data_IF_585208008831
#
_entry.id   IF_585208008831
#
_cell.length_a   1.000
_cell.length_b   1.000
_cell.length_c   1.000
_cell.angle_alpha   90.00
_cell.angle_beta   90.00
_cell.angle_gamma   90.00
#
_symmetry.space_group_name_H-M   'P 1'
#
loop_
_entity.id
_entity.type
_entity.pdbx_description
1 polymer ?
#
# COMPACT_ATOMS: atom_id res chain seq x y z
N UNK A 1 -5.61 -28.24 6.53
CA UNK A 1 -5.60 -28.97 5.16
C UNK A 1 -6.74 -29.27 4.79
N UNK A 2 -7.86 -30.24 5.67
CA UNK A 2 -9.36 -30.57 5.37
C UNK A 2 -9.99 -29.20 5.28
N UNK A 3 -10.56 -28.46 6.26
CA UNK A 3 -11.01 -27.00 6.16
C UNK A 3 -10.82 -26.61 4.47
N UNK A 4 -9.32 -26.45 4.39
CA UNK A 4 -9.17 -25.66 3.13
C UNK A 4 -9.81 -26.77 1.76
N UNK A 5 -9.33 -27.76 1.91
CA UNK A 5 -10.12 -28.42 0.58
C UNK A 5 -11.46 -28.78 0.53
N UNK A 6 -12.07 -28.50 1.68
CA UNK A 6 -13.39 -28.18 1.50
C UNK A 6 -13.86 -27.10 1.03
N UNK A 7 -13.64 -26.03 1.25
CA UNK A 7 -13.45 -24.51 0.95
C UNK A 7 -13.58 -24.72 -0.87
N UNK A 8 -12.93 -25.87 -1.47
CA UNK A 8 -13.25 -25.87 -2.93
C UNK A 8 -14.44 -25.83 -3.11
N UNK A 9 -15.51 -26.66 -2.84
CA UNK A 9 -16.99 -26.99 -3.11
C UNK A 9 -17.88 -26.47 -2.27
N UNK A 10 -17.25 -25.02 -1.62
CA UNK A 10 -17.68 -23.80 -1.10
C UNK A 10 -18.99 -23.28 -2.16
N UNK A 11 -20.28 -22.44 -1.78
CA UNK A 11 -20.71 -21.46 -2.42
C UNK A 11 -20.36 -20.67 -2.52
N UNK A 12 -18.88 -19.71 -1.79
CA UNK A 12 -18.65 -18.83 -1.83
C UNK A 12 -17.23 -18.81 -2.95
N UNK A 13 -16.73 -20.03 -2.97
CA UNK A 13 -15.87 -20.11 -4.01
C UNK A 13 -15.50 -19.23 -5.19
N UNK A 14 -16.91 -19.68 -6.16
CA UNK A 14 -16.47 -19.23 -7.56
C UNK A 14 -16.35 -17.38 -7.07
N UNK A 15 -16.83 -16.72 -6.17
CA UNK A 15 -16.93 -15.77 -5.88
C UNK A 15 -15.76 -15.24 -5.54
N UNK A 16 -15.01 -15.65 -4.60
CA UNK A 16 -13.79 -15.90 -3.98
C UNK A 16 -12.43 -15.70 -5.33
N UNK A 17 -12.70 -16.72 -6.03
CA UNK A 17 -11.95 -16.69 -7.25
C UNK A 17 -11.59 -15.68 -8.08
N UNK A 18 -12.86 -14.83 -8.22
CA UNK A 18 -13.36 -13.89 -8.87
C UNK A 18 -12.91 -13.33 -8.68
N UNK A 19 -12.69 -13.01 -7.13
CA UNK A 19 -12.64 -11.49 -6.61
C UNK A 19 -10.76 -11.55 -6.93
N UNK A 20 -10.41 -12.57 -6.35
CA UNK A 20 -8.86 -12.39 -6.39
C UNK A 20 -8.07 -12.27 -7.57
N UNK A 21 -8.95 -13.05 -8.72
CA UNK A 21 -8.53 -12.44 -10.27
C UNK A 21 -9.02 -11.33 -10.44
N UNK A 22 -10.05 -10.26 -9.83
CA UNK A 22 -10.03 -8.92 -10.12
C UNK A 22 -8.82 -7.99 -9.16
N UNK A 23 -8.70 -8.55 -8.09
CA UNK A 23 -7.08 -7.75 -6.99
C UNK A 23 -5.98 -8.24 -7.75
N UNK A 24 -5.74 -9.67 -8.35
CA UNK A 24 -4.29 -9.49 -9.14
C UNK A 24 -4.89 -8.57 -10.87
N UNK A 25 -5.23 -8.39 -10.88
CA UNK A 25 -5.37 -7.28 -12.06
C UNK A 25 -6.52 -8.25 -13.39
N UNK A 26 -6.59 -8.97 -13.30
CA UNK A 26 -6.23 -10.32 -13.92
C UNK A 26 -5.43 -10.74 -14.84
N UNK A 27 -3.89 -10.71 -14.19
CA UNK A 27 -2.93 -10.50 -14.10
C UNK A 27 -2.73 -12.54 -13.52
N UNK A 28 -2.41 -13.62 -15.05
CA UNK A 28 -2.25 -14.99 -14.38
C UNK A 28 -0.92 -15.31 -13.54
N UNK A 29 -0.06 -14.35 -14.02
CA UNK A 29 1.59 -14.30 -13.46
C UNK A 29 0.99 -14.52 -11.74
N UNK A 30 0.31 -12.97 -11.58
CA UNK A 30 -0.41 -13.43 -9.81
C UNK A 30 -0.80 -14.29 -9.29
N UNK A 31 -2.32 -14.53 -10.41
CA UNK A 31 -3.23 -14.88 -9.89
C UNK A 31 -3.06 -16.49 -9.35
N UNK A 32 -2.15 -17.08 -10.60
CA UNK A 32 -1.87 -18.63 -10.71
C UNK A 32 -1.25 -19.10 -9.26
N UNK A 33 -0.04 -18.42 -8.69
CA UNK A 33 0.91 -18.48 -7.65
C UNK A 33 -0.45 -18.81 -5.97
N UNK A 34 -0.68 -17.91 -5.87
CA UNK A 34 -1.97 -17.42 -4.92
C UNK A 34 -2.65 -18.27 -5.14
N UNK A 35 -3.60 -18.82 -6.28
CA UNK A 35 -4.53 -19.57 -6.36
C UNK A 35 -4.21 -21.68 -6.08
N UNK A 36 -3.13 -21.84 -6.81
CA UNK A 36 -2.21 -22.98 -6.00
C UNK A 36 -1.46 -22.94 -4.53
N UNK A 37 -1.29 -22.08 -3.63
CA UNK A 37 -1.06 -22.29 -2.63
C UNK A 37 -2.41 -22.78 -1.70
N UNK A 38 -3.76 -23.10 -1.95
CA UNK A 38 -4.76 -23.37 -1.61
C UNK A 38 -5.05 -22.69 -0.45
N UNK A 39 -5.60 -21.45 -0.51
CA UNK A 39 -6.14 -20.31 0.75
C UNK A 39 -7.16 -21.27 1.05
N UNK A 40 -7.79 -20.74 2.47
CA UNK A 40 -9.40 -20.96 2.84
C UNK A 40 -10.48 -20.42 1.66
N UNK A 41 -11.07 -20.79 0.51
CA UNK A 41 -11.96 -19.96 0.03
C UNK A 41 -13.36 -19.17 1.17
N UNK A 42 -13.47 -20.18 2.23
CA UNK A 42 -14.47 -19.20 2.82
C UNK A 42 -14.30 -17.86 3.57
N UNK A 43 -12.98 -17.69 3.67
CA UNK A 43 -12.45 -16.22 4.87
C UNK A 43 -11.76 -15.63 3.31
N UNK A 44 -11.31 -15.55 2.32
CA UNK A 44 -11.03 -14.46 1.21
C UNK A 44 -11.84 -12.95 1.38
N UNK A 45 -13.10 -13.13 1.15
CA UNK A 45 -13.92 -12.23 1.09
C UNK A 45 -14.23 -11.38 2.62
N UNK A 46 -13.94 -11.72 3.38
CA UNK A 46 -14.11 -11.67 4.95
C UNK A 46 -13.78 -10.08 5.07
N UNK A 47 -13.12 -9.01 4.53
CA UNK A 47 -11.99 -7.76 4.40
C UNK A 47 -12.59 -7.20 3.12
N UNK A 48 -13.36 -8.05 2.14
CA UNK A 48 -13.20 -7.31 0.78
C UNK A 48 -14.07 -7.95 0.11
N UNK A 49 -15.05 -7.05 -1.03
CA UNK A 49 -16.03 -7.59 -1.58
C UNK A 49 -15.41 -7.51 -3.28
N UNK A 50 -16.31 -8.59 -3.91
CA UNK A 50 -16.15 -8.35 -5.34
C UNK A 50 -16.84 -7.53 -5.95
N UNK A 51 -16.15 -6.83 -6.55
CA UNK A 51 -16.70 -5.18 -7.63
C UNK A 51 -17.59 -6.07 -8.86
N UNK A 52 -18.58 -5.84 -8.98
CA UNK A 52 -19.76 -6.00 -9.95
C UNK A 52 -19.45 -5.91 -10.94
N UNK A 53 -18.21 -5.40 -12.12
CA UNK A 53 -17.97 -5.27 -13.56
C UNK A 53 -18.62 -6.11 -14.32
N UNK A 54 -18.60 -5.63 -15.24
CA UNK A 54 -19.09 -6.62 -16.55
C UNK A 54 -18.25 -7.72 -17.21
N UNK A 55 -16.84 -7.51 -16.92
CA UNK A 55 -16.18 -8.47 -17.18
C UNK A 55 -15.88 -9.72 -15.91
N UNK A 56 -15.98 -9.17 -14.45
CA UNK A 56 -16.04 -9.81 -13.45
C UNK A 56 -17.74 -10.55 -13.61
N UNK A 57 -18.85 -10.22 -13.74
CA UNK A 57 -19.93 -11.04 -14.29
C UNK A 57 -19.70 -12.27 -14.95
N UNK A 58 -19.25 -11.89 -16.60
CA UNK A 58 -19.20 -12.86 -17.34
C UNK A 58 -18.00 -14.37 -17.13
N UNK A 59 -16.78 -13.51 -16.34
CA UNK A 59 -16.19 -14.50 -15.89
C UNK A 59 -16.68 -15.28 -14.19
N UNK A 60 -17.54 -14.89 -13.63
CA UNK A 60 -18.03 -15.74 -12.81
C UNK A 60 -19.21 -16.64 -13.18
N UNK A 61 -19.93 -16.05 -13.86
CA UNK A 61 -21.06 -16.51 -15.03
C UNK A 61 -19.96 -18.06 -15.39
N UNK A 62 -19.25 -18.39 -15.93
CA UNK A 62 -18.24 -18.99 -16.64
C UNK A 62 -17.89 -19.83 -16.18
N UNK A 63 -17.32 -19.15 -14.95
CA UNK A 63 -16.96 -20.21 -14.12
C UNK A 63 -17.46 -21.02 -13.49
N UNK A 64 -18.76 -20.83 -12.80
CA UNK A 64 -19.88 -21.82 -12.39
C UNK A 64 -20.48 -22.35 -13.62
N UNK A 65 -20.31 -22.45 -15.02
CA UNK A 65 -21.03 -23.08 -15.87
C UNK A 65 -19.83 -23.95 -16.18
N UNK A 66 -18.98 -23.90 -15.90
CA UNK A 66 -17.53 -24.96 -16.18
C UNK A 66 -17.58 -26.04 -14.98
N UNK A 67 -17.89 -25.32 -13.81
CA UNK A 67 -17.73 -26.29 -12.60
C UNK A 67 -19.11 -26.99 -12.57
N UNK A 68 -20.24 -26.64 -12.99
CA UNK A 68 -21.27 -27.48 -12.84
C UNK A 68 -21.04 -28.07 -14.61
N UNK A 69 -20.99 -28.18 -15.36
CA UNK A 69 -20.75 -28.93 -16.86
C UNK A 69 -19.69 -29.99 -16.39
N UNK A 70 -18.52 -29.90 -15.46
CA UNK A 70 -17.80 -30.94 -14.72
C UNK A 70 -18.26 -31.67 -13.74
N UNK A 71 -19.30 -31.43 -12.85
CA UNK A 71 -20.07 -31.99 -12.38
C UNK A 71 -20.71 -32.97 -12.50
N UNK A 72 -21.89 -32.46 -13.57
CA UNK A 72 -22.71 -32.95 -14.27
C UNK A 72 -22.02 -34.34 -15.58
N UNK A 73 -20.69 -33.86 -16.08
CA UNK A 73 -20.69 -35.01 -16.62
C UNK A 73 -19.71 -35.89 -15.76
N UNK A 74 -18.79 -35.66 -14.83
CA UNK A 74 -18.48 -36.50 -13.86
C UNK A 74 -19.85 -37.66 -13.14
N UNK A 75 -21.43 -37.09 -12.82
CA UNK A 75 -22.21 -37.65 -12.61
C UNK A 75 -22.48 -38.68 -13.65
N UNK A 76 -22.77 -38.09 -14.76
CA UNK A 76 -22.79 -39.06 -16.44
C UNK A 76 -21.88 -40.25 -16.12
N UNK A 77 -20.55 -40.18 -15.97
CA UNK A 77 -19.61 -41.12 -16.10
C UNK A 77 -19.56 -42.20 -15.03
N UNK A 78 -19.91 -41.68 -13.91
CA UNK A 78 -20.15 -42.63 -12.70
C UNK A 78 -21.36 -43.64 -12.70
N UNK A 79 -22.58 -42.71 -13.33
CA UNK A 79 -23.62 -44.24 -13.73
C UNK A 79 -23.45 -44.54 -15.10
N UNK A 80 -22.20 -44.28 -16.08
CA UNK A 80 -22.29 -45.09 -17.17
C UNK A 80 -21.09 -46.77 -16.65
N UNK A 81 -20.86 -46.38 -15.46
CA UNK A 81 -19.88 -47.62 -15.18
C UNK A 81 -18.67 -47.88 -16.02
N UNK A 82 -18.32 -46.85 -17.38
CA UNK A 82 -17.51 -47.23 -17.71
C UNK A 82 -15.57 -47.22 -17.40
N UNK A 83 -15.54 -45.80 -16.17
CA UNK A 83 -14.38 -46.44 -15.89
C UNK A 83 -14.87 -45.92 -14.34
N UNK A 84 -14.23 -47.08 -13.37
CA UNK A 84 -14.89 -46.82 -11.83
C UNK A 84 -14.38 -45.81 -11.22
N UNK A 85 -13.09 -45.13 -11.44
CA UNK A 85 -12.29 -44.09 -10.85
C UNK A 85 -12.89 -42.49 -11.72
N UNK A 86 -13.06 -42.70 -12.68
CA UNK A 86 -13.09 -41.07 -13.67
C UNK A 86 -13.74 -40.45 -13.46
N UNK A 87 -15.17 -40.65 -12.85
CA UNK A 87 -16.75 -40.10 -12.54
C UNK A 87 -15.94 -39.18 -11.08
N UNK A 88 -16.15 -40.05 -10.28
CA UNK A 88 -15.42 -39.32 -8.99
C UNK A 88 -14.61 -38.74 -8.85
N UNK A 89 -13.06 -38.86 -9.37
CA UNK A 89 -12.19 -37.87 -9.29
C UNK A 89 -12.23 -36.94 -10.40
N UNK A 90 -13.57 -36.45 -11.56
CA UNK A 90 -13.86 -35.58 -12.07
C UNK A 90 -14.57 -34.81 -11.15
N UNK A 91 -15.14 -34.87 -10.31
CA UNK A 91 -16.13 -34.38 -9.42
C UNK A 91 -15.45 -33.83 -8.38
N UNK A 92 -14.54 -34.50 -8.03
CA UNK A 92 -13.13 -34.21 -7.01
C UNK A 92 -12.40 -32.98 -7.63
N UNK A 93 -11.77 -33.00 -8.89
CA UNK A 93 -10.94 -32.17 -9.20
C UNK A 93 -11.19 -31.34 -9.88
N UNK A 94 -13.48 -30.81 -9.85
CA UNK A 94 -14.04 -29.90 -11.03
C UNK A 94 -13.78 -28.69 -10.79
N UNK A 95 -13.58 -28.45 -9.60
CA UNK A 95 -13.31 -26.73 -9.14
C UNK A 95 -12.02 -26.26 -9.51
N UNK A 96 -10.76 -27.54 -9.14
CA UNK A 96 -9.99 -26.64 -10.22
C UNK A 96 -9.54 -27.12 -11.81
N UNK A 97 -10.21 -27.74 -12.52
CA UNK A 97 -10.25 -28.03 -13.69
C UNK A 97 -11.20 -26.76 -14.24
N UNK A 98 -12.16 -26.46 -13.25
CA UNK A 98 -13.08 -25.04 -13.87
C UNK A 98 -12.13 -23.93 -13.87
N UNK A 99 -11.17 -23.39 -12.91
CA UNK A 99 -10.00 -22.47 -13.01
C UNK A 99 -9.27 -22.58 -13.95
N UNK A 100 -8.77 -23.64 -14.71
CA UNK A 100 -7.88 -23.93 -15.65
C UNK A 100 -9.01 -23.76 -17.10
N UNK A 101 -9.51 -24.28 -17.14
CA UNK A 101 -10.45 -23.93 -18.13
C UNK A 101 -10.76 -22.75 -18.29
N UNK A 102 -11.28 -22.00 -17.60
CA UNK A 102 -11.72 -19.79 -17.81
C UNK A 102 -9.91 -19.74 -17.72
N UNK A 103 -8.77 -19.75 -17.55
CA UNK A 103 -7.75 -18.84 -17.59
C UNK A 103 -7.68 -19.09 -19.46
N UNK A 104 -7.74 -19.98 -20.33
CA UNK A 104 -7.87 -18.99 -21.58
C UNK A 104 -8.79 -18.48 -22.07
N UNK A 105 -9.90 -18.32 -21.45
CA UNK A 105 -11.43 -17.43 -22.24
C UNK A 105 -10.92 -16.10 -20.96
N UNK A 106 -10.38 -15.89 -20.31
CA UNK A 106 -9.59 -14.86 -19.34
C UNK A 106 -8.76 -14.07 -20.44
N UNK A 107 -7.75 -14.94 -20.83
CA UNK A 107 -6.64 -14.21 -22.26
C UNK A 107 -7.77 -13.71 -23.55
N UNK A 108 -8.17 -14.11 -23.55
CA UNK A 108 -9.29 -14.25 -24.74
C UNK A 108 -9.98 -12.47 -24.64
N UNK A 109 -11.07 -12.75 -23.11
CA UNK A 109 -11.48 -11.17 -22.86
C UNK A 109 -10.42 -10.23 -22.83
N UNK A 110 -9.20 -10.79 -22.11
CA UNK A 110 -8.22 -9.05 -21.98
C UNK A 110 -7.87 -8.66 -23.12
N UNK A 111 -7.66 -9.84 -23.92
CA UNK A 111 -7.11 -9.17 -25.75
C UNK A 111 -8.09 -8.05 -26.44
N UNK A 112 -9.33 -9.13 -26.44
CA UNK A 112 -10.46 -8.31 -27.63
C UNK A 112 -10.87 -7.33 -26.79
N UNK A 113 -11.83 -7.77 -24.84
CA UNK A 113 -12.33 -6.44 -24.87
C UNK A 113 -11.06 -5.76 -23.92
N UNK A 114 -10.48 -5.93 -22.56
CA UNK A 114 -10.00 -5.12 -21.63
C UNK A 114 -9.12 -4.31 -22.38
N UNK A 115 -8.23 -4.87 -23.32
CA UNK A 115 -6.86 -4.30 -23.89
C UNK A 115 -7.35 -3.23 -24.56
N UNK A 116 -8.49 -3.12 -25.68
CA UNK A 116 -9.06 -2.12 -26.66
C UNK A 116 -10.00 -1.18 -25.91
N UNK A 117 -10.40 -1.46 -24.47
CA UNK A 117 -11.16 -0.41 -23.56
C UNK A 117 -10.09 0.18 -22.92
N UNK A 118 -9.13 0.11 -22.48
CA UNK A 118 -8.14 1.27 -21.76
C UNK A 118 -7.64 1.68 -22.90
N UNK A 119 -6.66 1.26 -23.79
CA UNK A 119 -6.45 1.95 -24.46
C UNK A 119 -7.17 3.01 -24.99
N UNK A 120 -8.66 2.68 -25.43
CA UNK A 120 -9.40 3.76 -25.90
C UNK A 120 -9.31 4.73 -24.54
N UNK A 121 -9.63 4.49 -23.01
CA UNK A 121 -9.48 5.11 -22.39
C UNK A 121 -8.42 6.09 -21.50
N UNK A 122 -7.16 5.23 -22.17
CA UNK A 122 -5.58 6.09 -21.78
C UNK A 122 -5.37 7.12 -22.75
N UNK A 123 -5.86 6.69 -23.75
CA UNK A 123 -6.03 7.73 -25.53
C UNK A 123 -7.08 9.75 -25.34
N UNK A 124 -8.11 8.83 -24.54
CA UNK A 124 -8.35 10.02 -23.82
C UNK A 124 -8.24 11.30 -22.71
N UNK A 125 -7.94 10.15 -21.46
CA UNK A 125 -7.28 10.45 -20.14
C UNK A 125 -6.14 11.50 -21.08
N UNK A 126 -5.06 11.01 -21.99
CA UNK A 126 -3.92 12.03 -22.62
C UNK A 126 -4.61 13.03 -23.16
N UNK A 127 -5.48 13.19 -23.74
CA UNK A 127 -5.98 14.17 -24.51
C UNK A 127 -6.89 14.96 -23.18
N UNK A 128 -6.99 15.15 -22.38
CA UNK A 128 -7.79 15.47 -21.17
C UNK A 128 -6.44 16.27 -20.51
N UNK A 129 -5.72 15.74 -20.13
CA UNK A 129 -4.03 15.59 -19.40
C UNK A 129 -3.68 16.83 -20.37
N UNK A 130 -3.53 16.68 -21.58
CA UNK A 130 -2.55 17.48 -22.64
C UNK A 130 -3.54 18.50 -22.87
N UNK A 131 -4.80 18.66 -22.73
CA UNK A 131 -5.81 19.68 -22.88
C UNK A 131 -5.89 20.79 -21.46
N UNK A 132 -5.46 20.79 -19.95
CA UNK A 132 -5.63 21.46 -18.95
C UNK A 132 -4.20 22.70 -18.93
N UNK A 133 -4.79 23.56 -18.56
CA UNK A 133 -3.38 24.58 -18.19
C UNK A 133 -3.01 24.02 -16.84
N UNK A 134 -3.71 23.33 -15.80
CA UNK A 134 -3.35 23.31 -14.33
C UNK A 134 -1.75 22.23 -14.61
N UNK A 135 -1.26 23.01 -13.25
CA UNK A 135 0.23 22.32 -13.24
C UNK A 135 -0.20 20.74 -12.50
N UNK A 136 0.99 19.65 -13.19
CA UNK A 136 0.82 18.44 -13.06
C UNK A 136 1.65 18.13 -11.97
N UNK A 137 1.53 17.51 -11.17
CA UNK A 137 2.12 16.95 -10.16
C UNK A 137 2.19 15.42 -9.75
N UNK A 138 3.25 15.28 -10.29
CA UNK A 138 3.63 13.21 -9.86
C UNK A 138 3.99 13.26 -8.60
N UNK A 139 3.62 12.24 -8.06
CA UNK A 139 4.04 11.87 -6.67
C UNK A 139 4.27 10.22 -6.94
N UNK A 140 5.33 9.86 -6.44
CA UNK A 140 6.15 8.42 -6.87
C UNK A 140 6.54 8.00 -5.95
N UNK A 141 7.53 6.62 -5.91
CA UNK A 141 8.23 5.85 -4.77
C UNK A 141 7.10 5.14 -3.75
N UNK A 142 8.44 4.22 -3.21
CA UNK A 142 7.79 2.81 -2.41
C UNK A 142 7.32 2.90 -1.07
N UNK A 143 6.96 3.98 -1.11
CA UNK A 143 6.16 4.76 0.35
C UNK A 143 6.11 6.37 0.33
N UNK A 144 5.15 6.67 1.37
CA UNK A 144 4.75 8.08 1.82
C UNK A 144 3.71 8.56 0.84
N UNK A 145 4.06 8.19 -0.46
CA UNK A 145 2.67 8.60 -1.70
C UNK A 145 1.81 9.15 -1.48
N UNK A 146 1.36 8.53 -1.19
CA UNK A 146 -0.34 8.88 -0.52
C UNK A 146 -0.59 10.14 0.36
N UNK A 147 0.34 9.78 1.62
CA UNK A 147 0.22 10.74 2.77
C UNK A 147 0.84 12.39 1.94
N UNK A 148 1.91 12.46 1.12
CA UNK A 148 2.80 13.61 0.77
C UNK A 148 2.07 14.01 -0.33
N UNK A 149 0.66 13.01 -1.16
CA UNK A 149 0.05 13.80 -1.69
C UNK A 149 -1.28 14.27 -1.02
N UNK A 150 -2.10 13.88 -0.10
CA UNK A 150 -2.95 14.66 0.31
C UNK A 150 -2.49 15.58 1.01
N UNK A 151 -1.24 15.81 1.85
CA UNK A 151 -0.56 17.13 2.41
C UNK A 151 -0.60 18.00 1.54
N UNK A 152 0.08 17.88 0.20
CA UNK A 152 0.65 18.61 -0.73
C UNK A 152 -1.28 19.35 -1.02
N UNK A 153 -2.06 18.29 -1.71
CA UNK A 153 -3.59 18.90 -1.81
C UNK A 153 -4.17 20.08 -0.98
N UNK A 154 -4.01 19.63 0.58
CA UNK A 154 -4.62 20.20 1.44
C UNK A 154 -3.69 21.50 1.48
N UNK A 155 -2.31 22.04 1.67
CA UNK A 155 -1.83 22.73 1.30
C UNK A 155 -2.17 23.59 0.20
N UNK A 156 -2.40 23.12 -0.63
CA UNK A 156 -2.32 23.82 -2.37
C UNK A 156 -4.18 24.36 -2.02
N UNK A 157 -4.77 23.73 -1.53
CA UNK A 157 -6.33 24.12 -1.46
C UNK A 157 -6.80 25.60 -0.78
N UNK A 158 -5.73 26.23 0.01
CA UNK A 158 -5.90 26.88 0.68
C UNK A 158 -5.76 28.35 -0.42
N UNK A 159 -5.64 28.38 -1.58
CA UNK A 159 -5.23 29.14 -2.22
C UNK A 159 -5.87 28.60 -3.73
N UNK A 160 -5.52 27.25 -4.51
CA UNK A 160 -5.71 27.04 -6.06
C UNK A 160 -7.30 25.63 -5.43
N UNK A 161 -8.17 25.33 -6.75
CA UNK A 161 -9.04 24.88 -6.98
C UNK A 161 -7.53 23.36 -7.06
N UNK A 162 -7.78 22.22 -6.89
CA UNK A 162 -7.05 21.33 -6.65
C UNK A 162 -7.55 19.96 -6.83
N UNK A 163 -7.25 18.94 -7.87
CA UNK A 163 -8.00 17.72 -7.93
C UNK A 163 -6.83 17.06 -8.07
N UNK A 164 -6.90 15.73 -6.94
CA UNK A 164 -5.95 14.93 -7.12
C UNK A 164 -6.46 13.43 -7.04
N UNK A 165 -5.73 12.70 -7.20
CA UNK A 165 -6.20 11.26 -7.08
C UNK A 165 -6.63 10.27 -5.83
N UNK A 166 -7.92 10.08 -6.10
CA UNK A 166 -8.12 9.43 -4.62
C UNK A 166 -8.01 7.82 -3.76
N UNK A 167 -8.11 8.21 -2.61
CA UNK A 167 -6.97 6.78 -1.76
C UNK A 167 -5.87 6.99 -2.35
N UNK A 168 -6.03 5.42 -2.90
CA UNK A 168 -4.43 4.50 -3.71
C UNK A 168 -4.73 4.50 -4.82
N UNK A 169 -5.50 5.03 -5.63
CA UNK A 169 -5.50 5.01 -6.82
C UNK A 169 -4.19 5.77 -7.87
N UNK A 170 -3.61 4.25 -8.24
CA UNK A 170 -2.36 5.09 -8.61
C UNK A 170 -1.73 3.86 -9.85
N UNK A 171 -2.57 3.32 -10.65
CA UNK A 171 -2.45 2.38 -11.59
C UNK A 171 -3.08 3.04 -12.81
N UNK A 172 -2.72 2.85 -14.18
CA UNK A 172 -3.10 3.26 -15.33
C UNK A 172 -4.33 3.41 -15.82
N UNK A 173 -5.51 2.53 -15.68
CA UNK A 173 -6.49 2.33 -15.63
C UNK A 173 -7.19 3.16 -14.53
N UNK A 174 -6.43 3.58 -13.45
CA UNK A 174 -7.03 4.82 -12.40
C UNK A 174 -6.77 6.16 -13.05
N UNK A 175 -5.73 6.24 -13.50
CA UNK A 175 -5.24 7.75 -14.19
C UNK A 175 -6.60 7.84 -15.28
N UNK A 176 -6.84 6.63 -16.06
CA UNK A 176 -7.74 7.51 -17.09
C UNK A 176 -9.19 7.62 -16.86
N UNK A 177 -9.59 7.05 -15.55
CA UNK A 177 -10.82 7.20 -14.69
C UNK A 177 -10.54 8.36 -14.26
N UNK A 178 -9.77 9.00 -13.36
CA UNK A 178 -9.48 10.15 -12.74
C UNK A 178 -9.63 11.09 -13.35
N UNK A 179 -8.42 11.17 -14.93
CA UNK A 179 -9.00 12.16 -16.05
C UNK A 179 -10.28 12.77 -16.56
N UNK A 180 -11.43 11.44 -16.39
CA UNK A 180 -12.95 12.03 -16.72
C UNK A 180 -13.41 12.53 -15.69
N UNK A 181 -12.48 12.01 -14.81
CA UNK A 181 -13.87 13.25 -13.27
C UNK A 181 -12.75 14.93 -13.00
N UNK A 182 -12.22 14.88 -13.95
CA UNK A 182 -12.00 16.46 -14.21
C UNK A 182 -12.62 17.24 -14.13
N UNK A 183 -13.06 18.60 -13.86
CA UNK A 183 -14.01 19.98 -14.40
C UNK A 183 -13.52 20.84 -15.45
N UNK A 184 -11.94 20.77 -15.20
CA UNK A 184 -11.34 21.50 -16.25
C UNK A 184 -11.05 23.33 -16.01
N UNK A 185 -11.43 23.03 -14.88
CA UNK A 185 -11.35 25.12 -14.25
C UNK A 185 -9.97 24.24 -12.95
N UNK A 186 -9.45 23.60 -13.23
CA UNK A 186 -8.47 22.90 -12.19
C UNK A 186 -7.16 24.12 -12.00
N UNK A 187 -6.78 24.19 -11.24
CA UNK A 187 -5.06 24.86 -11.12
C UNK A 187 -4.06 23.75 -11.03
N UNK A 188 -4.05 22.93 -10.11
CA UNK A 188 -3.12 21.97 -9.53
C UNK A 188 -3.95 20.50 -9.76
N UNK A 189 -3.16 19.56 -10.65
CA UNK A 189 -3.92 18.60 -10.49
C UNK A 189 -2.73 17.13 -9.88
N UNK A 190 -2.61 16.79 -8.82
CA UNK A 190 -1.67 15.94 -7.73
C UNK A 190 -2.09 14.11 -8.63
N UNK A 191 -1.04 13.62 -9.07
CA UNK A 191 -1.09 12.33 -9.21
C UNK A 191 -0.37 11.13 -8.43
N UNK A 192 -0.56 10.28 -7.71
CA UNK A 192 -0.33 9.56 -7.34
C UNK A 192 0.25 8.05 -8.06
N UNK A 193 1.52 7.85 -8.47
CA UNK A 193 1.70 6.85 -9.60
C UNK A 193 2.20 5.77 -8.81
N UNK A 194 1.96 4.59 -9.21
CA UNK A 194 2.65 3.07 -8.90
C UNK A 194 3.57 2.75 -9.14
N UNK A 195 4.28 2.25 -8.64
CA UNK A 195 5.44 0.97 -9.60
C UNK A 195 4.90 -0.27 -8.62
N UNK A 196 5.01 -1.11 -9.81
CA UNK A 196 4.44 -2.50 -9.58
C UNK A 196 5.82 -3.26 -10.27
N UNK A 197 5.49 -2.56 -11.78
CA UNK A 197 6.36 -3.67 -12.65
C UNK A 197 7.25 -2.68 -13.74
N UNK A 198 8.18 -2.81 -14.21
CA UNK A 198 9.48 -1.82 -14.93
C UNK A 198 8.47 -1.20 -16.27
N UNK A 199 8.38 0.02 -15.75
CA UNK A 199 8.03 0.96 -17.35
C UNK A 199 6.60 1.18 -16.85
N UNK A 200 6.25 1.11 -15.40
CA UNK A 200 5.13 1.73 -15.16
C UNK A 200 4.78 3.63 -15.06
N UNK A 201 6.02 3.81 -14.77
CA UNK A 201 5.92 4.75 -14.21
C UNK A 201 5.83 5.98 -15.53
N UNK A 202 7.23 5.08 -16.55
CA UNK A 202 7.03 5.82 -18.21
C UNK A 202 5.77 5.91 -18.57
N UNK A 203 5.01 4.64 -18.51
CA UNK A 203 3.17 4.72 -18.72
C UNK A 203 2.21 5.64 -18.66
N UNK A 204 2.88 5.93 -17.02
CA UNK A 204 1.79 6.91 -16.29
C UNK A 204 2.02 8.51 -16.91
N UNK A 205 3.12 8.50 -16.62
CA UNK A 205 4.17 10.15 -17.74
C UNK A 205 3.71 10.34 -18.78
N UNK A 206 4.06 9.42 -19.83
CA UNK A 206 2.83 9.42 -20.85
C UNK A 206 1.80 9.78 -20.99
N UNK A 207 0.93 9.50 -20.01
CA UNK A 207 -0.21 9.91 -20.48
C UNK A 207 -0.87 11.52 -19.66
N UNK A 208 0.38 11.55 -18.64
CA UNK A 208 -0.24 12.71 -17.52
C UNK A 208 0.67 13.92 -17.93
N UNK A 209 1.59 13.60 -18.64
CA UNK A 209 2.38 14.71 -18.79
C UNK A 209 3.11 15.51 -17.59
N UNK A 210 3.31 15.00 -16.53
CA UNK A 210 3.70 16.31 -15.07
C UNK A 210 4.43 16.97 -15.64
N UNK A 211 4.52 18.51 -14.70
CA UNK A 211 5.20 19.41 -14.76
C UNK A 211 6.22 19.12 -13.70
N UNK A 212 5.87 18.58 -12.90
CA UNK A 212 6.67 18.46 -11.49
C UNK A 212 6.79 17.09 -11.18
N UNK A 213 7.96 16.26 -10.13
CA UNK A 213 7.65 15.30 -9.35
C UNK A 213 8.05 14.87 -8.01
N UNK A 214 7.48 14.17 -7.53
CA UNK A 214 8.28 14.37 -5.99
C UNK A 214 8.24 12.26 -5.80
N UNK A 215 9.84 12.47 -5.21
CA UNK A 215 10.00 11.06 -5.33
C UNK A 215 10.25 10.65 -3.18
N UNK A 216 9.26 10.03 -3.07
CA UNK A 216 8.88 10.22 -1.68
C UNK A 216 10.10 8.76 -0.62
N UNK A 217 10.76 7.87 -1.68
CA UNK A 217 11.67 7.51 -0.78
C UNK A 217 11.71 5.99 -1.87
N UNK A 218 13.08 5.20 -1.50
CA UNK A 218 12.87 3.71 -1.49
C UNK A 218 13.23 2.57 -0.88
N UNK A 219 12.08 1.21 -1.07
CA UNK A 219 12.47 0.59 -0.53
C UNK A 219 11.94 -1.03 -0.97
N UNK A 220 12.41 -1.84 -0.52
CA UNK A 220 12.44 -3.36 -1.04
C UNK A 220 10.64 -3.40 -1.10
N UNK A 221 9.97 -3.58 -2.00
CA UNK A 221 8.70 -3.49 -1.65
C UNK A 221 8.30 -3.99 -3.06
N UNK A 222 7.20 -5.51 -3.65
CA UNK A 222 7.19 -5.75 -5.20
C UNK A 222 8.20 -6.34 -5.53
N UNK A 223 9.24 -6.77 -4.16
CA UNK A 223 9.94 -7.57 -4.96
C UNK A 223 9.81 -8.75 -5.58
N UNK A 224 8.72 -9.36 -5.53
CA UNK A 224 8.14 -10.63 -6.51
C UNK A 224 8.43 -10.56 -7.73
N UNK A 225 7.90 -8.85 -8.73
CA UNK A 225 7.60 -8.33 -9.76
C UNK A 225 8.55 -7.25 -10.00
N UNK A 226 8.95 -7.11 -9.17
CA UNK A 226 10.31 -6.26 -9.92
C UNK A 226 12.19 -6.79 -9.85
N UNK A 227 11.60 -7.55 -9.00
CA UNK A 227 12.94 -8.61 -8.97
C UNK A 227 14.36 -8.06 -8.12
N UNK A 228 14.50 -6.87 -8.20
CA UNK A 228 15.90 -6.60 -7.33
C UNK A 228 15.61 -4.78 -7.48
N UNK A 229 16.67 -4.55 -6.32
CA UNK A 229 16.58 -2.49 -6.24
C UNK A 229 16.78 -2.29 -7.02
N UNK A 230 17.82 -2.39 -7.92
CA UNK A 230 18.55 -1.91 -9.16
C UNK A 230 17.20 -1.24 -10.18
N UNK A 231 16.53 -2.39 -10.30
CA UNK A 231 15.81 -2.41 -11.13
C UNK A 231 14.62 -1.58 -10.72
N UNK A 232 14.10 -1.62 -9.05
CA UNK A 232 13.46 -0.62 -8.51
C UNK A 232 13.65 0.98 -8.89
N UNK A 233 14.99 1.09 -8.61
CA UNK A 233 16.00 2.31 -9.12
C UNK A 233 15.78 3.38 -10.23
N UNK A 234 15.71 2.26 -10.96
CA UNK A 234 15.37 2.37 -12.72
C UNK A 234 14.30 2.62 -13.04
N UNK A 235 13.02 2.17 -12.67
CA UNK A 235 11.38 2.27 -12.27
C UNK A 235 11.42 3.99 -11.98
N UNK A 236 11.92 4.11 -10.71
CA UNK A 236 11.54 5.73 -10.26
C UNK A 236 12.57 6.70 -10.87
N UNK A 237 13.92 6.41 -11.62
CA UNK A 237 14.23 7.38 -12.25
C UNK A 237 14.27 7.32 -13.32
N UNK A 238 12.78 6.51 -13.96
CA UNK A 238 12.04 6.62 -15.17
C UNK A 238 11.83 8.40 -15.36
N UNK A 239 11.03 8.34 -13.85
CA UNK A 239 10.33 9.76 -14.19
C UNK A 239 11.50 10.94 -14.62
N UNK A 240 12.94 10.86 -14.93
CA UNK A 240 13.49 12.18 -15.08
C UNK A 240 13.40 12.49 -17.04
N UNK A 241 12.93 11.24 -17.12
CA UNK A 241 13.10 11.25 -18.87
C UNK A 241 11.85 11.99 -19.36
N UNK A 242 10.85 12.45 -18.72
CA UNK A 242 9.97 13.44 -18.40
C UNK A 242 9.87 14.46 -17.63
N UNK A 243 10.30 15.00 -16.62
CA UNK A 243 10.60 16.34 -15.55
C UNK A 243 11.90 16.33 -15.64
N UNK A 244 12.09 17.04 -15.59
CA UNK A 244 13.30 18.19 -15.22
C UNK A 244 13.88 18.18 -14.15
N UNK A 245 14.71 17.55 -13.99
CA UNK A 245 15.64 17.68 -12.46
C UNK A 245 15.27 18.31 -12.00
N UNK A 246 15.72 19.72 -12.39
CA UNK A 246 14.92 21.41 -11.56
C UNK A 246 13.01 21.21 -10.84
N UNK A 247 12.96 20.62 -11.70
CA UNK A 247 11.11 20.34 -10.85
C UNK A 247 10.57 19.16 -10.48
N UNK A 248 12.21 17.78 -10.06
CA UNK A 248 12.10 16.87 -9.39
C UNK A 248 12.56 16.76 -7.66
N UNK A 249 11.75 16.84 -6.84
CA UNK A 249 11.89 17.22 -5.63
C UNK A 249 12.19 15.85 -4.66
N UNK A 250 12.44 15.36 -3.88
CA UNK A 250 13.19 14.02 -3.38
C UNK A 250 13.43 13.83 -1.82
N UNK A 251 13.28 13.15 -1.16
CA UNK A 251 13.58 12.61 -0.09
C UNK A 251 15.06 12.17 0.02
N UNK A 252 15.81 12.73 0.71
CA UNK A 252 17.40 12.53 1.45
C UNK A 252 17.76 11.70 2.65
N UNK A 253 16.05 11.53 3.44
CA UNK A 253 16.58 10.30 4.36
C UNK A 253 16.14 9.00 3.36
N UNK A 254 15.89 8.69 2.81
CA UNK A 254 15.66 7.60 1.88
C UNK A 254 17.18 6.88 1.50
N UNK A 255 17.89 6.22 2.62
CA UNK A 255 19.29 5.64 1.97
C UNK A 255 19.38 5.05 0.72
N UNK A 256 18.36 4.04 0.67
CA UNK A 256 18.54 3.65 -0.97
C UNK A 256 18.02 4.70 -2.15
N UNK A 257 17.13 5.76 -1.77
CA UNK A 257 17.74 6.67 -2.89
C UNK A 257 18.56 7.79 -3.29
N UNK A 258 19.34 7.45 -2.06
CA UNK A 258 20.37 8.61 -2.07
C UNK A 258 21.27 7.49 -2.69
N UNK A 259 21.29 6.45 -2.69
CA UNK A 259 22.60 5.62 -3.05
C UNK A 259 22.13 5.12 -4.65
N UNK A 260 21.10 5.17 -5.08
CA UNK A 260 20.86 4.58 -5.91
C UNK A 260 20.56 5.80 -7.19
N UNK A 261 20.14 6.86 -7.04
CA UNK A 261 19.52 8.17 -7.97
C UNK A 261 20.18 9.51 -7.77
N UNK A 262 20.75 9.71 -6.34
CA UNK A 262 21.26 11.33 -5.96
C UNK A 262 22.10 11.51 -6.93
N UNK A 263 22.97 10.95 -7.42
CA UNK A 263 23.80 11.25 -8.67
C UNK A 263 22.94 12.04 -10.22
N UNK A 264 21.99 11.90 -10.07
CA UNK A 264 20.93 12.24 -10.98
C UNK A 264 19.67 13.26 -10.32
N UNK A 265 20.07 13.53 -9.41
CA UNK A 265 18.97 14.45 -8.35
C UNK A 265 19.07 16.28 -8.05
N UNK A 266 18.94 17.02 -7.93
CA UNK A 266 18.98 17.92 -7.36
C UNK A 266 19.31 18.05 -5.98
N UNK A 267 20.65 18.28 -5.40
CA UNK A 267 20.40 18.79 -3.72
C UNK A 267 19.47 18.90 -3.32
N UNK A 268 19.40 20.67 -4.08
CA UNK A 268 18.50 21.64 -3.59
C UNK A 268 17.50 21.77 -3.36
N UNK A 269 16.88 20.58 -4.52
CA UNK A 269 15.56 19.85 -4.14
C UNK A 269 15.09 18.72 -3.44
N UNK A 270 15.60 18.45 -2.44
CA UNK A 270 15.16 17.39 -1.25
C UNK A 270 15.09 18.13 -0.08
N UNK A 271 14.71 17.01 0.40
CA UNK A 271 13.98 17.04 1.72
C UNK A 271 14.12 16.19 2.48
N UNK A 272 14.73 16.22 4.54
CA UNK A 272 14.63 15.57 5.19
C UNK A 272 14.10 15.98 6.38
N UNK A 273 14.54 15.53 7.74
CA UNK A 273 14.00 15.95 8.86
C UNK A 273 15.06 17.28 9.59
N UNK A 274 16.01 17.51 8.50
CA UNK A 274 17.05 18.21 9.61
C UNK A 274 16.69 19.64 8.25
N UNK A 275 16.19 19.45 6.87
CA UNK A 275 15.93 20.49 5.74
C UNK A 275 14.81 20.40 5.02
N UNK A 276 14.10 21.22 4.02
CA UNK A 276 13.18 21.01 3.18
C UNK A 276 13.62 22.09 2.53
N UNK A 277 14.09 21.58 0.77
CA UNK A 277 14.50 22.89 0.04
C UNK A 277 15.13 23.92 0.32
N UNK A 278 16.36 23.31 0.72
CA UNK A 278 17.54 24.23 1.82
C UNK A 278 16.89 25.39 2.89
N UNK A 279 16.14 24.79 3.23
CA UNK A 279 15.45 25.78 4.28
C UNK A 279 15.51 24.78 5.67
N UNK A 280 16.39 25.40 6.77
CA UNK A 280 16.59 24.71 8.10
C UNK A 280 15.09 24.13 8.67
N UNK A 281 15.14 22.57 9.17
CA UNK A 281 14.41 22.38 10.22
C UNK A 281 14.65 22.14 11.72
N UNK A 282 14.33 22.69 12.52
CA UNK A 282 14.76 22.92 14.16
C UNK A 282 13.47 22.73 14.92
N UNK A 283 13.69 22.60 16.19
CA UNK A 283 12.76 23.14 17.48
C UNK A 283 11.81 21.52 17.58
N UNK A 284 12.28 20.22 16.72
CA UNK A 284 11.14 19.35 16.48
C UNK A 284 10.88 18.73 17.95
N UNK A 285 9.37 18.76 18.32
CA UNK A 285 8.62 18.20 19.23
C UNK A 285 7.50 17.15 18.38
N UNK A 286 7.53 15.96 18.76
CA UNK A 286 7.08 14.78 17.94
C UNK A 286 6.93 13.95 19.05
N UNK A 287 6.69 14.23 20.37
CA UNK A 287 6.52 13.44 21.19
C UNK A 287 4.72 13.03 21.85
N UNK A 288 3.74 13.61 21.15
CA UNK A 288 2.12 14.20 21.76
C UNK A 288 1.72 12.78 20.72
N UNK A 289 0.65 11.89 21.18
CA UNK A 289 -0.06 11.20 20.44
C UNK A 289 -0.93 12.83 19.59
N UNK A 290 -1.17 13.78 20.19
CA UNK A 290 -1.93 14.83 19.65
C UNK A 290 -1.29 15.22 18.59
N UNK A 291 -0.30 14.88 18.13
CA UNK A 291 0.17 15.98 17.27
C UNK A 291 1.80 16.33 17.36
N UNK A 292 2.67 16.77 15.96
CA UNK A 292 3.42 17.28 15.91
C UNK A 292 3.84 18.75 16.00
N UNK A 293 5.03 19.30 16.32
CA UNK A 293 5.88 20.75 16.25
C UNK A 293 7.05 20.76 15.94
N UNK A 294 7.24 21.85 15.41
CA UNK A 294 8.49 21.99 14.41
C UNK A 294 8.64 23.56 14.03
N UNK A 295 10.06 23.90 13.82
CA UNK A 295 10.57 25.27 12.73
C UNK A 295 11.07 25.25 11.57
N UNK A 296 10.48 25.66 10.90
CA UNK A 296 10.94 25.57 9.05
C UNK A 296 11.39 27.03 8.91
N UNK A 297 12.58 26.98 8.81
CA UNK A 297 13.39 28.31 8.77
C UNK A 297 12.83 29.33 10.70
N UNK A 298 11.89 30.48 10.01
CA UNK A 298 11.67 31.70 11.30
C UNK A 298 10.03 30.96 11.52
N UNK A 299 9.72 29.87 10.86
CA UNK A 299 8.30 29.53 11.41
C UNK A 299 7.76 28.53 11.96
N UNK A 300 7.39 28.76 13.07
CA UNK A 300 6.71 27.85 13.88
C UNK A 300 5.45 27.27 13.20
N UNK A 301 5.16 25.87 13.04
CA UNK A 301 4.52 24.95 12.62
C UNK A 301 4.26 24.02 13.12
N UNK A 302 2.78 23.53 13.79
CA UNK A 302 2.16 22.23 13.59
C UNK A 302 1.23 21.67 12.71
N UNK A 303 1.22 19.97 13.11
CA UNK A 303 0.07 19.19 12.64
C UNK A 303 -0.49 18.20 13.42
N UNK A 304 -1.31 18.24 12.98
CA UNK A 304 -2.15 16.55 14.03
C UNK A 304 -1.66 14.86 13.30
N UNK A 305 -0.71 14.94 12.30
CA UNK A 305 0.28 13.70 12.30
C UNK A 305 1.16 14.05 13.34
N UNK A 306 1.44 12.64 13.58
CA UNK A 306 2.57 11.92 14.65
C UNK A 306 3.64 11.16 14.05
N UNK A 307 4.76 11.47 14.68
CA UNK A 307 6.06 10.71 14.67
C UNK A 307 7.24 11.66 13.71
N UNK A 308 8.07 11.85 14.02
CA UNK A 308 9.55 12.21 13.37
C UNK A 308 9.10 12.58 12.01
N UNK A 309 9.15 11.10 11.38
CA UNK A 309 9.24 11.08 9.78
C UNK A 309 8.10 12.01 9.30
N UNK A 310 6.93 12.55 9.53
CA UNK A 310 6.40 13.27 8.87
C UNK A 310 6.84 15.00 8.81
N UNK A 311 8.26 14.72 9.41
CA UNK A 311 8.67 16.90 9.55
C UNK A 311 8.99 16.74 8.22
N UNK A 312 10.06 15.94 7.87
CA UNK A 312 10.57 16.40 6.40
C UNK A 312 9.29 16.45 5.16
N UNK A 313 8.04 15.52 5.08
CA UNK A 313 7.28 15.82 4.23
C UNK A 313 6.42 17.25 4.56
N UNK A 314 5.99 17.04 5.83
CA UNK A 314 5.21 18.64 5.76
C UNK A 314 6.60 19.51 5.57
N UNK A 315 7.37 19.98 6.14
CA UNK A 315 8.32 20.77 5.52
C UNK A 315 8.67 21.28 3.57
N UNK A 316 8.48 19.50 3.33
CA UNK A 316 8.42 19.71 1.66
C UNK A 316 7.28 20.34 1.28
N UNK A 317 6.29 20.39 1.93
CA UNK A 317 4.51 20.52 1.14
C UNK A 317 4.49 22.17 1.81
N UNK A 318 5.32 22.75 2.72
CA UNK A 318 5.31 24.11 3.42
C UNK A 318 6.12 24.91 2.08
N UNK A 319 7.27 24.39 1.94
CA UNK A 319 7.70 24.75 0.96
C UNK A 319 7.71 24.87 -0.14
N UNK A 320 7.07 23.83 -0.86
CA UNK A 320 6.56 23.69 -2.04
C UNK A 320 4.74 24.85 -1.95
N UNK A 321 4.66 24.61 -0.90
CA UNK A 321 3.69 25.96 -0.79
C UNK A 321 3.64 27.65 -1.12
N UNK A 322 5.11 27.56 -0.84
CA UNK A 322 5.77 28.79 -1.32
C UNK A 322 6.46 29.04 -2.01
N UNK A 323 6.73 28.52 -2.88
CA UNK A 323 7.06 28.17 -4.42
C UNK A 323 6.09 28.43 -5.07
N UNK A 324 4.34 27.98 -4.87
CA UNK A 324 3.22 28.00 -5.62
C UNK A 324 3.11 29.04 -5.19
N UNK A 325 3.01 30.23 -4.28
CA UNK A 325 2.73 31.59 -4.11
C UNK A 325 1.67 31.79 -2.80
N UNK A 326 1.55 30.37 -1.98
CA UNK A 326 1.30 30.77 -0.79
C UNK A 326 1.91 31.19 0.22
N UNK A 327 1.21 32.33 1.15
CA UNK A 327 1.14 33.17 1.79
C UNK A 327 1.86 32.05 2.83
N UNK A 328 2.81 32.09 4.23
CA UNK A 328 2.89 31.52 5.15
C UNK A 328 2.12 31.12 6.32
N UNK A 329 0.72 32.27 6.20
CA UNK A 329 -0.32 32.33 7.37
C UNK A 329 -1.64 31.22 6.51
N UNK A 330 -1.75 30.82 5.17
CA UNK A 330 -2.06 29.87 4.50
C UNK A 330 -1.78 28.28 4.63
N UNK A 331 0.21 28.38 4.39
CA UNK A 331 0.82 27.27 4.76
C UNK A 331 0.58 27.30 6.05
N UNK A 332 0.59 27.44 7.22
CA UNK A 332 0.20 27.38 8.60
C UNK A 332 -1.43 27.01 9.36
N UNK A 333 -2.31 27.52 8.40
CA UNK A 333 -3.58 27.19 8.87
C UNK A 333 -3.88 26.27 7.62
N UNK A 334 -2.97 25.70 6.97
CA UNK A 334 -3.26 24.29 6.29
C UNK A 334 -3.07 22.65 7.04
N UNK A 335 -1.80 23.20 7.35
CA UNK A 335 -0.77 22.40 8.24
C UNK A 335 -1.46 22.03 9.55
N UNK A 336 -2.16 22.77 10.44
CA UNK A 336 -2.36 22.93 11.61
C UNK A 336 -4.25 22.24 11.53
N UNK A 337 -4.52 21.96 10.60
CA UNK A 337 -6.20 21.48 9.83
C UNK A 337 -5.58 19.82 9.57
N UNK A 338 -4.54 19.46 9.50
CA UNK A 338 -4.30 18.28 9.33
C UNK A 338 -4.44 16.95 10.29
N UNK A 339 -5.18 16.15 9.84
CA UNK A 339 -5.37 15.06 10.76
C UNK A 339 -4.77 13.82 10.39
N UNK A 340 -4.46 12.95 10.79
CA UNK A 340 -4.09 11.59 10.49
C UNK A 340 -5.27 10.79 9.83
N UNK A 341 -4.02 10.51 8.71
CA UNK A 341 -5.13 9.33 7.68
C UNK A 341 -5.80 7.75 7.99
N UNK A 342 -6.39 7.49 7.33
CA UNK A 342 -6.76 6.55 7.93
C UNK A 342 -5.92 5.27 7.31
N UNK A 343 -5.19 4.57 8.51
CA UNK A 343 -4.35 3.32 9.09
C UNK A 343 -3.35 3.39 8.28
N UNK A 344 -2.76 5.11 8.91
CA UNK A 344 -1.43 5.51 8.87
C UNK A 344 -1.39 6.05 9.74
N UNK A 345 -0.39 5.61 10.47
CA UNK A 345 -0.19 5.89 12.20
C UNK A 345 -1.42 6.76 12.66
N UNK A 346 -2.16 6.46 12.53
CA UNK A 346 -3.88 7.45 13.07
C UNK A 346 -3.76 6.75 14.25
N UNK A 347 -3.77 7.73 15.30
CA UNK A 347 -4.00 7.66 16.64
C UNK A 347 -5.43 7.55 16.44
N UNK A 348 -6.08 6.56 17.59
CA UNK A 348 -7.89 6.74 18.20
C UNK A 348 -7.35 6.30 19.58
N UNK A 349 -8.35 7.21 19.87
CA UNK A 349 -8.58 7.13 21.69
C UNK A 349 -9.85 6.01 21.50
N UNK A 350 -9.47 5.47 23.01
CA UNK A 350 -10.19 3.71 23.39
C UNK A 350 -10.18 3.64 24.99
N UNK A 351 -11.28 4.31 25.57
CA UNK A 351 -11.15 4.30 26.81
C UNK A 351 -10.13 4.78 27.81
N UNK A 352 -9.37 5.81 27.15
CA UNK A 352 -7.89 6.20 27.88
C UNK A 352 -6.88 5.69 27.81
N UNK A 353 -6.70 4.99 26.51
CA UNK A 353 -5.60 4.14 25.89
C UNK A 353 -5.52 4.62 24.74
N UNK A 354 -4.26 4.82 24.00
CA UNK A 354 -4.04 5.57 22.61
C UNK A 354 -3.95 3.94 21.76
N UNK A 355 -4.70 4.00 20.39
CA UNK A 355 -4.53 2.66 19.52
C UNK A 355 -3.75 3.59 18.19
N UNK A 356 -2.56 2.84 17.67
CA UNK A 356 -1.97 3.89 16.66
C UNK A 356 -2.31 2.71 15.32
N UNK A 357 -2.82 2.73 14.42
CA UNK A 357 -3.14 2.09 13.45
C UNK A 357 -2.65 2.57 12.23
N UNK A 358 -1.47 1.54 11.72
CA UNK A 358 -0.57 1.91 10.53
C UNK A 358 -0.89 0.17 10.01
N UNK A 359 -1.87 0.16 9.57
CA UNK A 359 -2.66 -1.65 9.44
C UNK A 359 -2.46 -1.08 7.35
N UNK A 360 -2.02 -0.26 6.86
CA UNK A 360 -1.89 -0.37 5.45
C UNK A 360 -0.42 -0.27 4.92
N UNK A 361 -0.23 -1.52 4.16
CA UNK A 361 0.88 -1.43 3.52
C UNK A 361 2.56 -1.03 3.96
N UNK A 362 2.59 -2.05 4.46
CA UNK A 362 3.98 -1.83 5.49
C UNK A 362 5.13 -1.88 4.51
N UNK A 363 6.45 -1.01 4.89
CA UNK A 363 7.92 -1.97 4.53
C UNK A 363 8.48 -1.78 5.74
N UNK A 364 9.94 -1.78 5.28
CA UNK A 364 10.81 -1.85 6.42
C UNK A 364 11.39 -0.30 7.03
N UNK A 365 11.20 0.88 6.00
CA UNK A 365 10.72 1.79 6.64
C UNK A 365 9.70 2.79 7.56
N UNK A 366 8.74 1.76 7.04
CA UNK A 366 7.39 2.61 8.14
C UNK A 366 7.28 1.91 8.79
N UNK A 367 7.79 0.33 8.91
CA UNK A 367 8.27 -0.38 10.66
C UNK A 367 9.25 0.60 11.17
N UNK A 368 10.48 1.12 10.75
CA UNK A 368 11.48 1.40 11.61
C UNK A 368 10.61 2.67 12.51
N UNK A 369 9.60 3.67 10.94
CA UNK A 369 9.25 5.06 11.40
C UNK A 369 8.57 4.57 12.82
N UNK A 370 7.70 3.04 12.61
CA UNK A 370 6.74 2.90 13.51
C UNK A 370 6.89 2.66 15.09
N UNK A 371 8.69 1.70 15.11
CA UNK A 371 9.01 1.81 15.76
C UNK A 371 9.61 2.94 16.58
N UNK A 372 10.44 3.38 16.51
CA UNK A 372 10.88 5.31 16.89
C UNK A 372 9.53 5.80 16.70
N UNK A 373 8.33 5.84 16.38
CA UNK A 373 7.83 6.87 16.90
C UNK A 373 7.10 6.56 18.67
N UNK A 374 6.74 4.98 18.42
CA UNK A 374 6.18 4.48 19.64
C UNK A 374 7.54 4.38 21.18
N UNK A 375 8.64 4.45 20.45
CA UNK A 375 9.72 4.96 21.75
C UNK A 375 9.84 5.84 21.79
N UNK A 376 9.33 6.99 21.03
CA UNK A 376 9.30 8.52 21.55
C UNK A 376 8.10 9.35 22.36
N UNK A 377 7.09 8.02 22.30
CA UNK A 377 5.82 8.46 22.50
C UNK A 377 5.44 8.78 24.03
N UNK A 378 5.49 9.92 25.19
CA UNK A 378 5.10 10.12 26.07
C UNK A 378 4.07 9.06 26.62
N UNK A 379 3.87 8.17 27.32
CA UNK A 379 3.21 6.66 27.81
C UNK A 379 3.18 6.85 29.44
N UNK A 380 2.31 6.47 30.08
CA UNK A 380 1.84 6.50 31.34
C UNK A 380 1.55 4.87 31.53
N UNK A 381 0.99 4.53 30.88
CA UNK A 381 0.69 2.80 30.57
C UNK A 381 1.72 2.00 30.05
N UNK A 382 1.51 0.82 29.93
CA UNK A 382 2.60 0.17 28.85
C UNK A 382 2.59 0.41 27.34
N UNK A 383 3.78 0.00 27.01
CA UNK A 383 4.27 0.68 24.81
C UNK A 383 3.88 -0.69 24.65
N UNK A 384 2.65 -1.63 23.75
CA UNK A 384 2.36 -2.49 23.18
C UNK A 384 2.31 -2.11 21.53
N UNK A 385 3.28 -3.65 21.24
CA UNK A 385 3.86 -3.26 19.71
C UNK A 385 2.77 -4.48 18.95
N UNK A 386 2.24 -4.56 17.41
CA UNK A 386 1.82 -5.42 17.20
C UNK A 386 2.08 -5.49 15.46
N UNK A 387 2.52 -7.27 14.97
CA UNK A 387 2.65 -6.83 13.24
C UNK A 387 2.32 -8.66 13.10
N UNK A 388 2.17 -8.56 11.88
CA UNK A 388 2.16 -9.81 11.08
C UNK A 388 3.31 -10.05 10.51
N UNK A 389 4.55 -9.26 10.56
CA UNK A 389 5.42 -8.95 9.16
C UNK A 389 5.03 -8.46 8.40
N UNK A 390 5.73 -8.51 7.33
CA UNK A 390 5.71 -7.87 5.83
C UNK A 390 5.93 -9.08 4.95
N UNK A 391 4.54 -8.64 3.62
CA UNK A 391 4.53 -9.91 2.56
C UNK A 391 5.23 -8.81 1.84
N UNK A 392 5.41 -9.83 0.55
CA UNK A 392 6.00 -9.41 -1.02
C UNK A 392 7.67 -9.13 -1.05
N UNK A 393 8.16 -9.57 -0.03
CA UNK A 393 9.65 -9.38 0.17
C UNK A 393 10.75 -9.91 -0.59
N UNK A 394 9.69 -10.92 -1.23
CA UNK A 394 10.90 -11.68 -2.38
C UNK A 394 12.36 -12.24 -1.84
N UNK A 395 13.17 -12.27 -2.53
CA UNK A 395 14.53 -12.29 -2.30
C UNK A 395 14.89 -12.01 -0.72
N UNK A 396 14.34 -11.03 -0.54
CA UNK A 396 14.60 -9.88 0.81
C UNK A 396 14.10 -10.69 2.18
N UNK A 397 13.44 -11.64 2.05
CA UNK A 397 11.92 -11.93 3.13
C UNK A 397 12.90 -11.94 4.35
N UNK A 398 13.68 -12.77 4.35
CA UNK A 398 15.06 -13.45 5.62
C UNK A 398 15.45 -12.27 6.24
N UNK A 399 16.09 -10.97 5.33
CA UNK A 399 16.94 -9.98 5.50
C UNK A 399 16.19 -9.24 6.63
N UNK A 400 14.97 -9.10 5.53
CA UNK A 400 13.95 -7.64 6.05
C UNK A 400 13.36 -7.78 7.32
N UNK A 401 12.84 -9.59 8.01
CA UNK A 401 12.25 -10.17 9.32
C UNK A 401 13.63 -10.11 10.36
N UNK A 402 15.04 -10.92 9.98
CA UNK A 402 15.81 -10.28 10.96
C UNK A 402 15.93 -8.85 11.22
N UNK A 403 16.04 -7.69 10.35
CA UNK A 403 16.07 -6.89 10.47
C UNK A 403 15.31 -5.87 11.50
N UNK A 404 13.75 -6.70 11.16
CA UNK A 404 12.75 -6.34 12.17
C UNK A 404 12.65 -6.64 13.55
N UNK A 405 13.27 -7.92 13.60
CA UNK A 405 13.72 -8.61 14.88
C UNK A 405 14.78 -8.33 15.88
N UNK A 406 15.82 -7.69 14.91
CA UNK A 406 16.81 -7.13 15.85
C UNK A 406 16.14 -5.45 16.32
N UNK A 407 15.40 -4.67 15.64
CA UNK A 407 15.05 -3.52 15.82
C UNK A 407 14.05 -3.52 17.15
N UNK A 408 12.57 -4.42 17.08
CA UNK A 408 12.26 -4.94 18.14
C UNK A 408 12.74 -5.73 19.64
N UNK A 409 13.96 -6.36 19.33
CA UNK A 409 14.61 -7.04 20.19
C UNK A 409 15.92 -5.83 20.76
N UNK A 410 15.70 -4.93 20.54
CA UNK A 410 16.65 -3.87 20.88
C UNK A 410 15.85 -2.34 21.59
N UNK A 411 14.62 -2.80 21.58
CA UNK A 411 13.27 -2.06 22.08
C UNK A 411 13.19 -2.02 23.39
N UNK A 412 12.46 -1.49 23.78
CA UNK A 412 11.98 -1.49 25.20
C UNK A 412 10.54 -0.99 25.48
N UNK A 413 9.61 -1.83 24.34
CA UNK A 413 8.22 -2.14 25.02
C UNK A 413 8.05 -3.40 25.51
N UNK A 414 6.73 -2.55 26.70
CA UNK A 414 6.91 -4.07 27.77
C UNK A 414 5.92 -5.35 27.09
N UNK A 415 5.52 -5.00 25.80
CA UNK A 415 4.24 -6.16 25.56
C UNK A 415 4.82 -5.76 23.86
N UNK A 416 5.01 -7.51 23.25
CA UNK A 416 5.07 -7.26 21.62
C UNK A 416 4.15 -8.78 21.26
N UNK A 417 2.93 -8.58 20.26
CA UNK A 417 1.90 -9.21 19.64
C UNK A 417 2.75 -9.71 18.05
N UNK A 418 2.86 -10.85 17.98
CA UNK A 418 3.20 -11.65 16.89
C UNK A 418 2.44 -11.88 16.07
N UNK A 419 1.02 -12.16 14.84
CA UNK A 419 0.72 -12.63 14.52
C UNK A 419 1.22 -14.11 13.50
N UNK A 420 0.99 -15.23 14.08
CA UNK A 420 1.56 -16.00 13.91
C UNK A 420 1.20 -16.45 12.29
N UNK A 421 2.49 -16.66 11.57
CA UNK A 421 3.17 -16.89 10.18
C UNK A 421 4.81 -17.34 10.44
N UNK A 422 4.99 -17.55 8.78
CA UNK A 422 6.59 -17.59 8.96
C UNK A 422 7.53 -16.53 8.83
N UNK A 423 6.87 -15.66 8.91
CA UNK A 423 7.55 -14.38 8.75
C UNK A 423 8.04 -13.76 9.98
N UNK A 424 6.62 -13.78 10.92
CA UNK A 424 6.70 -13.47 12.62
C UNK A 424 7.96 -14.50 13.07
N UNK A 425 7.88 -15.72 12.74
CA UNK A 425 8.78 -16.64 13.33
C UNK A 425 10.45 -16.25 13.44
N UNK A 426 10.60 -15.98 11.83
CA UNK A 426 11.85 -15.10 11.89
C UNK A 426 11.87 -14.24 12.98
N UNK A 427 11.30 -13.04 13.16
CA UNK A 427 11.05 -12.19 13.91
C UNK A 427 11.43 -12.42 15.38
N UNK A 428 10.94 -13.24 15.73
CA UNK A 428 10.77 -13.97 16.83
C UNK A 428 11.93 -14.57 17.34
N UNK A 429 12.91 -15.12 16.48
CA UNK A 429 13.56 -15.67 16.52
C UNK A 429 15.61 -14.96 16.85
N UNK A 430 15.26 -13.60 15.64
CA UNK A 430 16.05 -12.62 15.78
C UNK A 430 16.08 -11.80 17.17
N UNK A 431 14.58 -11.34 17.55
CA UNK A 431 14.52 -10.85 18.83
C UNK A 431 15.13 -11.69 19.89
N UNK A 432 14.99 -12.83 20.27
CA UNK A 432 15.42 -13.58 21.37
C UNK A 432 16.52 -13.04 21.30
N UNK A 433 17.56 -13.53 19.69
CA UNK A 433 18.96 -13.39 20.05
C UNK A 433 19.51 -11.89 20.74
N UNK A 434 18.86 -11.08 20.05
CA UNK A 434 19.10 -9.46 20.93
C UNK A 434 18.58 -9.12 21.78
N UNK A 435 18.17 -10.20 22.95
CA UNK A 435 17.53 -9.94 24.12
C UNK A 435 16.48 -9.55 24.61
N UNK A 436 15.39 -9.49 23.82
CA UNK A 436 14.32 -8.39 24.65
C UNK A 436 13.87 -9.26 25.54
N UNK A 437 13.40 -8.14 26.52
CA UNK A 437 13.44 -8.29 28.28
C UNK A 437 11.58 -8.38 28.57
N UNK A 438 11.33 -7.96 27.15
CA UNK A 438 9.49 -7.45 27.44
C UNK A 438 8.78 -8.89 27.33
N UNK A 439 7.51 -8.54 26.96
CA UNK A 439 6.52 -10.01 26.94
C UNK A 439 6.07 -10.37 25.78
N UNK A 440 6.38 -11.21 25.00
CA UNK A 440 6.22 -11.62 23.93
C UNK A 440 5.09 -12.82 23.41
N UNK A 441 3.65 -12.93 22.86
CA UNK A 441 2.83 -13.22 22.43
C UNK A 441 2.14 -13.37 20.99
N UNK A 442 1.86 -15.02 20.75
CA UNK A 442 1.84 -15.04 19.51
C UNK A 442 0.23 -15.48 19.15
N UNK A 443 -0.34 -14.15 18.23
CA UNK A 443 -1.58 -14.31 18.01
C UNK A 443 -1.84 -15.48 16.87
N UNK A 444 -2.87 -16.48 17.71
CA UNK A 444 -3.32 -17.56 16.43
C UNK A 444 -4.79 -17.06 15.72
N UNK A 445 -5.29 -16.26 16.53
CA UNK A 445 -6.76 -15.66 15.66
C UNK A 445 -6.57 -14.46 15.62
N UNK A 446 -6.06 -13.79 14.40
CA UNK A 446 -6.26 -12.00 14.42
C UNK A 446 -7.67 -11.74 14.34
N UNK A 447 -8.89 -12.01 14.22
CA UNK A 447 -9.72 -11.53 13.77
C UNK A 447 -10.51 -11.46 15.14
N UNK A 448 -10.46 -12.54 15.83
CA UNK A 448 -10.63 -12.20 17.71
C UNK A 448 -10.00 -11.38 18.68
N UNK A 449 -8.04 -11.66 18.09
CA UNK A 449 -7.36 -10.37 19.04
C UNK A 449 -8.19 -8.79 18.42
N UNK A 450 -7.83 -8.64 17.38
CA UNK A 450 -8.60 -7.18 16.90
C UNK A 450 -9.85 -6.70 17.80
N UNK A 451 -10.62 -7.82 17.42
CA UNK A 451 -12.21 -7.22 17.81
C UNK A 451 -12.17 -7.24 19.22
N UNK A 452 -11.51 -8.03 19.57
CA UNK A 452 -11.23 -8.18 21.21
C UNK A 452 -10.23 -7.39 21.80
N UNK A 453 -9.01 -6.47 21.50
CA UNK A 453 -8.46 -5.53 22.07
C UNK A 453 -8.42 -4.50 22.95
N UNK A 454 -10.28 -4.26 23.16
CA UNK A 454 -10.46 -3.14 23.91
C UNK A 454 -10.07 -3.88 25.23
N UNK A 455 -10.27 -5.20 25.41
CA UNK A 455 -10.88 -6.03 26.86
C UNK A 455 -9.39 -6.24 27.53
N UNK A 456 -8.16 -6.07 26.90
CA UNK A 456 -6.77 -6.10 27.47
C UNK A 456 -5.93 -4.59 27.66
N UNK A 457 -6.83 -3.54 27.22
CA UNK A 457 -5.92 -2.39 27.11
C UNK A 457 -6.51 -1.37 28.55
N UNK A 458 -5.08 -1.07 29.21
CA UNK A 458 -5.67 -0.17 30.29
C UNK A 458 -5.23 1.36 30.13
N UNK A 459 -6.07 2.24 30.72
CA UNK A 459 -5.91 3.64 30.49
C UNK A 459 -4.41 4.13 30.74
N UNK A 460 -3.74 4.68 29.92
CA UNK A 460 -2.54 5.27 29.47
C UNK A 460 -1.74 4.24 29.12
N UNK A 461 -2.05 3.42 28.68
CA UNK A 461 -1.48 2.48 27.55
C UNK A 461 -1.30 2.80 25.95
N UNK A 462 -0.32 2.60 25.33
CA UNK A 462 -0.14 2.94 23.64
C UNK A 462 -0.07 1.70 23.42
N UNK A 463 -0.80 1.42 22.40
CA UNK A 463 -0.54 0.05 20.74
C UNK A 463 -0.35 0.36 19.62
N UNK A 464 0.68 0.72 19.19
CA UNK A 464 0.54 0.53 17.23
C UNK A 464 0.44 -0.99 16.77
N UNK A 465 -0.44 -0.64 15.87
CA UNK A 465 -0.53 -1.92 15.12
C UNK A 465 -0.20 -1.76 13.73
N UNK A 466 0.60 -2.30 13.41
CA UNK A 466 1.52 -2.19 12.60
C UNK A 466 1.27 -3.53 11.35
N UNK A 467 1.12 -3.00 9.95
CA UNK A 467 0.68 -3.74 8.99
C UNK A 467 -0.48 -4.39 9.30
N UNK A 468 -1.25 -5.04 8.44
CA UNK A 468 -2.66 -6.10 8.47
C UNK A 468 -1.93 -6.79 7.22
N UNK A 469 -2.51 -8.11 7.61
CA UNK A 469 -2.60 -9.17 6.33
C UNK A 469 -3.60 -8.85 5.77
N UNK A 470 -3.05 -9.13 3.91
CA UNK A 470 -3.98 -8.73 2.93
C UNK A 470 -5.12 -9.92 2.86
N UNK A 471 -6.24 -9.66 2.43
CA UNK A 471 -6.77 -11.07 2.15
C UNK A 471 -6.42 -11.81 1.48
N UNK A 472 -6.46 -12.85 2.12
CA UNK A 472 -5.97 -14.54 1.40
C UNK A 472 -4.31 -15.07 1.65
N UNK A 473 -3.74 -13.95 2.48
CA UNK A 473 -2.73 -14.27 3.44
C UNK A 473 -2.73 -15.64 4.22
#
# INVERSE_FOLDING_TARGET
>A
MISKFLSLFSPKYPQSVIYMLQKSEYRLKRFLPWYFSFPNFNQIMNRGQLKKTAAAKVMLLGLILAELGLFIYGIILSLANKILFLGPLLILTAPVLAVIIICPFLIILKILYLKPRWAKQSARAQKIFASTKAKKIAILGSYGKTTVKELLAQVLSEKYKVAYTPGNMNTLVAHARFALSLKGDEQFIIIEYGEEELGDIAKMAEITKPDYAIITGMAPVHMDSMGNLNLTATELGSILDFVDSENVFWNSESELLVEHLSAKLKKENSYCLKSALGTKISQIDATSPDGLKFKLGDFNLSSGLIGKHMVGPLGLVAELGKLFGLSTRQIKIALEKTQAFEARMQPLSLNGATIINDGYNGNIEGIKAGIELLLNLKCSGRKIYVTPGLIMQGQENEKVHSQIGSLLGASNFDQIYLVRNRNTEIIFREMSRTGFNGQVEFIEDPLSFYTNVQSFLAKGDIILMQNDLPDGA
#
